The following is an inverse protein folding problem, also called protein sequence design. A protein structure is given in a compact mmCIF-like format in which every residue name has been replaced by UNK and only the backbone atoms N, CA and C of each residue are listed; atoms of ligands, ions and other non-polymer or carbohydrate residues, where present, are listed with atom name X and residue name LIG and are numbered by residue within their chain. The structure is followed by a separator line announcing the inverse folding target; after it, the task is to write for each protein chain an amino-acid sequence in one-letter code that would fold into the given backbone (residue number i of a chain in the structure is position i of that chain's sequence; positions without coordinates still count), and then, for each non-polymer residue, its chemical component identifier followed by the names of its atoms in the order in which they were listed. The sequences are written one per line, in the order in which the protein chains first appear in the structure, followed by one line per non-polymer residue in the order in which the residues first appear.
data_IF_769100822645
#
_entry.id   IF_769100822645
#
_cell.length_a   1.000
_cell.length_b   1.000
_cell.length_c   1.000
_cell.angle_alpha   90.00
_cell.angle_beta   90.00
_cell.angle_gamma   90.00
#
_symmetry.space_group_name_H-M   'P 1'
#
loop_
_entity.id
_entity.type
_entity.pdbx_description
1 polymer ?
#
# COMPACT_ATOMS: atom_id res chain seq x y z
N UNK A 1 29.02 28.79 -4.48
CA UNK A 1 30.00 28.49 -5.58
C UNK A 1 30.41 27.40 -5.49
N UNK A 2 29.26 26.01 -6.15
CA UNK A 2 29.91 24.82 -6.76
C UNK A 2 29.98 24.73 -8.31
N UNK A 3 30.98 24.58 -8.63
CA UNK A 3 31.56 24.53 -9.67
C UNK A 3 30.74 23.23 -10.84
N UNK A 4 29.70 23.50 -11.48
CA UNK A 4 29.10 22.47 -12.34
C UNK A 4 29.74 22.28 -13.72
N UNK A 5 30.77 21.45 -13.54
CA UNK A 5 31.73 21.41 -15.01
C UNK A 5 30.83 20.58 -16.06
N UNK A 6 30.97 20.89 -17.12
CA UNK A 6 30.06 20.27 -18.06
C UNK A 6 30.57 18.77 -18.63
N UNK A 7 29.83 17.63 -18.17
CA UNK A 7 31.03 16.35 -18.26
C UNK A 7 29.57 15.94 -19.39
N UNK A 8 29.36 16.11 -20.59
CA UNK A 8 28.75 15.35 -21.84
C UNK A 8 28.90 13.88 -21.25
N UNK A 9 27.98 12.70 -20.71
CA UNK A 9 28.65 11.23 -21.03
C UNK A 9 26.61 10.94 -20.56
N UNK A 10 26.08 10.54 -21.98
CA UNK A 10 24.55 9.90 -21.26
C UNK A 10 24.53 8.34 -21.29
N UNK A 11 24.06 8.36 -19.59
CA UNK A 11 23.68 6.67 -18.93
C UNK A 11 22.33 6.71 -19.50
N UNK A 12 22.83 5.49 -19.41
CA UNK A 12 21.96 4.19 -19.59
C UNK A 12 21.36 3.57 -18.78
N UNK A 13 20.07 3.07 -18.74
CA UNK A 13 18.84 2.11 -17.90
C UNK A 13 18.18 1.51 -18.81
N UNK A 14 19.15 -0.27 -18.89
CA UNK A 14 18.09 -1.00 -19.53
C UNK A 14 16.41 -1.60 -19.07
N UNK A 15 15.63 -1.81 -20.02
CA UNK A 15 14.14 -1.73 -19.32
C UNK A 15 13.84 -2.96 -20.52
N UNK A 16 14.08 -4.17 -20.45
CA UNK A 16 13.43 -5.25 -21.07
C UNK A 16 13.24 -6.84 -20.46
N UNK A 17 12.31 -7.04 -20.64
CA UNK A 17 11.63 -8.38 -20.85
C UNK A 17 11.11 -8.87 -22.00
N UNK A 18 12.19 -9.72 -23.00
CA UNK A 18 11.02 -10.80 -23.85
C UNK A 18 11.24 -11.52 -23.81
N UNK A 19 10.43 -12.66 -24.09
CA UNK A 19 9.96 -13.74 -24.08
C UNK A 19 9.62 -14.14 -25.53
N UNK A 20 10.23 -14.81 -26.71
CA UNK A 20 10.00 -15.34 -27.93
C UNK A 20 10.13 -17.00 -27.69
N UNK A 21 8.42 -17.75 -27.75
CA UNK A 21 8.58 -18.91 -28.11
C UNK A 21 9.18 -19.56 -29.60
N UNK A 22 9.52 -19.97 -29.48
CA UNK A 22 9.98 -20.74 -31.36
C UNK A 22 9.97 -22.17 -31.24
N UNK A 23 9.37 -23.14 -32.54
CA UNK A 23 9.98 -24.58 -32.38
C UNK A 23 10.25 -24.63 -33.65
N UNK A 24 11.04 -25.41 -33.63
CA UNK A 24 12.27 -26.24 -34.83
C UNK A 24 11.99 -27.50 -34.57
N UNK A 25 12.37 -28.54 -35.66
CA UNK A 25 11.66 -29.65 -36.45
C UNK A 25 13.31 -30.16 -36.47
N UNK A 26 13.75 -30.97 -36.42
CA UNK A 26 14.94 -31.32 -37.26
C UNK A 26 14.74 -33.11 -37.52
N UNK A 27 14.44 -33.04 -38.51
CA UNK A 27 15.00 -34.68 -39.10
C UNK A 27 15.66 -34.70 -39.91
N UNK A 28 16.18 -36.21 -39.07
CA UNK A 28 17.24 -36.94 -40.07
C UNK A 28 16.65 -38.08 -40.34
N UNK A 29 16.56 -38.77 -41.60
CA UNK A 29 16.60 -39.12 -42.52
C UNK A 29 17.75 -40.47 -42.26
N UNK A 30 17.06 -41.88 -42.38
CA UNK A 30 17.35 -42.75 -41.21
C UNK A 30 17.42 -44.45 -42.00
N UNK A 31 17.83 -45.07 -40.71
CA UNK A 31 16.74 -45.91 -40.32
C UNK A 31 16.74 -45.94 -38.52
N UNK A 32 14.85 -45.60 -38.09
CA UNK A 32 14.43 -45.68 -37.12
C UNK A 32 15.13 -45.09 -36.05
N UNK A 33 14.31 -44.32 -35.49
CA UNK A 33 13.40 -43.51 -34.97
C UNK A 33 13.51 -41.77 -35.00
N UNK A 34 12.16 -41.15 -35.05
CA UNK A 34 12.27 -39.55 -35.56
C UNK A 34 12.81 -39.02 -34.29
N UNK A 35 13.73 -38.60 -34.27
CA UNK A 35 14.06 -37.45 -33.37
C UNK A 35 13.13 -36.07 -33.33
N UNK A 36 12.17 -35.52 -32.93
CA UNK A 36 11.94 -34.74 -32.98
C UNK A 36 12.67 -33.69 -31.95
N UNK A 37 12.79 -32.76 -32.30
CA UNK A 37 13.64 -31.69 -30.90
C UNK A 37 12.98 -30.64 -30.73
N UNK A 38 11.82 -29.97 -29.94
CA UNK A 38 11.58 -28.74 -29.71
C UNK A 38 12.32 -27.89 -28.86
N UNK A 39 13.04 -26.74 -29.74
CA UNK A 39 13.60 -25.57 -29.10
C UNK A 39 12.91 -24.44 -28.69
N UNK A 40 12.31 -24.42 -27.47
CA UNK A 40 12.10 -23.07 -26.70
C UNK A 40 13.83 -22.11 -26.48
N UNK A 41 13.50 -20.83 -26.92
CA UNK A 41 14.32 -19.60 -26.68
C UNK A 41 13.84 -18.46 -26.06
N UNK A 42 14.52 -18.91 -24.32
CA UNK A 42 13.95 -17.38 -23.86
C UNK A 42 15.66 -16.91 -23.34
N UNK A 43 16.08 -15.35 -24.21
CA UNK A 43 16.52 -14.45 -23.73
C UNK A 43 16.19 -13.50 -22.28
N UNK A 44 16.57 -14.00 -21.06
CA UNK A 44 16.72 -13.20 -20.38
C UNK A 44 17.82 -12.06 -20.15
N UNK A 45 17.64 -10.56 -20.17
CA UNK A 45 18.87 -10.13 -20.30
C UNK A 45 18.79 -10.05 -18.46
N UNK A 46 19.89 -9.95 -17.68
CA UNK A 46 20.12 -9.60 -16.45
C UNK A 46 21.21 -8.33 -16.48
N UNK A 47 20.90 -7.59 -16.27
CA UNK A 47 22.28 -6.45 -15.70
C UNK A 47 23.18 -7.04 -14.40
N UNK A 48 24.28 -8.08 -14.66
CA UNK A 48 24.88 -8.19 -13.59
C UNK A 48 25.30 -6.73 -12.97
N UNK A 49 25.51 -5.58 -13.13
CA UNK A 49 25.30 -4.67 -12.37
C UNK A 49 24.43 -3.21 -13.18
N UNK A 50 23.50 -2.81 -12.18
CA UNK A 50 23.26 -1.41 -12.02
C UNK A 50 24.63 -0.37 -11.79
N UNK A 51 25.43 0.03 -12.70
CA UNK A 51 26.11 0.74 -12.71
C UNK A 51 26.10 2.05 -13.39
N UNK A 52 25.29 2.68 -12.77
CA UNK A 52 25.07 4.32 -13.58
C UNK A 52 26.44 4.90 -12.86
N UNK A 53 27.67 4.56 -13.02
CA UNK A 53 28.30 5.07 -13.29
C UNK A 53 29.72 5.05 -14.61
N UNK A 54 30.36 5.94 -14.28
CA UNK A 54 31.20 6.13 -15.20
C UNK A 54 31.83 5.06 -16.10
N UNK A 55 31.54 4.37 -17.01
CA UNK A 55 32.36 2.93 -18.09
C UNK A 55 32.07 1.53 -17.63
N UNK A 56 31.73 1.68 -18.75
CA UNK A 56 31.70 -0.15 -19.14
C UNK A 56 30.54 -0.52 -18.49
N UNK A 57 29.32 -0.79 -19.15
CA UNK A 57 28.23 -1.93 -18.81
C UNK A 57 28.31 -2.85 -18.74
N UNK A 58 28.29 -4.25 -18.16
CA UNK A 58 28.51 -5.69 -18.66
C UNK A 58 27.27 -5.83 -18.91
N UNK A 59 26.58 -6.71 -19.74
CA UNK A 59 25.74 -7.21 -20.09
C UNK A 59 25.43 -9.32 -20.59
N UNK A 60 24.75 -9.72 -19.13
CA UNK A 60 25.04 -10.79 -19.35
C UNK A 60 23.69 -10.92 -19.97
N UNK A 61 23.39 -12.37 -20.29
CA UNK A 61 22.25 -13.14 -20.85
C UNK A 61 21.97 -14.32 -20.79
N UNK A 62 21.36 -14.65 -20.31
CA UNK A 62 20.81 -15.98 -20.00
C UNK A 62 19.29 -16.43 -21.35
N UNK A 63 20.11 -17.51 -22.10
CA UNK A 63 19.45 -18.50 -22.43
C UNK A 63 18.78 -19.64 -22.13
N UNK A 64 17.66 -19.48 -21.72
CA UNK A 64 17.10 -20.56 -21.37
C UNK A 64 17.01 -21.89 -22.41
N UNK A 65 17.34 -22.91 -22.55
CA UNK A 65 17.15 -23.82 -23.79
C UNK A 65 16.52 -24.96 -23.08
N UNK A 66 15.65 -25.80 -24.04
CA UNK A 66 15.00 -26.87 -23.59
C UNK A 66 15.14 -27.99 -24.72
N UNK A 67 15.90 -29.07 -24.90
CA UNK A 67 16.04 -30.08 -25.64
C UNK A 67 14.69 -30.97 -25.41
N UNK A 68 13.30 -31.23 -26.20
CA UNK A 68 13.03 -32.52 -26.14
C UNK A 68 13.26 -33.32 -27.17
N UNK A 69 13.97 -34.85 -26.77
CA UNK A 69 14.12 -36.16 -27.45
C UNK A 69 12.96 -36.82 -27.58
N UNK A 70 12.46 -37.58 -27.94
CA UNK A 70 11.57 -38.53 -28.05
C UNK A 70 11.90 -39.31 -26.92
N UNK A 71 13.49 -39.43 -26.52
CA UNK A 71 14.24 -40.57 -25.36
C UNK A 71 14.41 -39.88 -24.22
N UNK A 72 14.29 -38.35 -23.78
CA UNK A 72 14.51 -38.13 -23.13
C UNK A 72 15.83 -37.79 -22.73
N UNK A 73 17.10 -37.61 -23.57
CA UNK A 73 18.22 -37.64 -23.87
C UNK A 73 18.67 -35.76 -23.92
N UNK A 74 19.50 -35.69 -23.13
CA UNK A 74 20.21 -34.11 -22.88
C UNK A 74 20.65 -34.03 -24.63
N UNK A 75 20.75 -32.35 -24.52
CA UNK A 75 20.90 -31.47 -25.69
C UNK A 75 22.51 -31.81 -26.03
N UNK A 76 23.38 -32.41 -25.98
CA UNK A 76 24.93 -32.43 -25.62
C UNK A 76 25.00 -33.29 -26.84
N UNK A 77 24.47 -34.40 -26.96
CA UNK A 77 24.39 -35.66 -27.98
C UNK A 77 24.41 -35.15 -29.64
N UNK A 78 23.25 -33.85 -29.83
CA UNK A 78 23.03 -34.11 -31.15
C UNK A 78 23.91 -32.64 -32.02
N UNK A 79 24.89 -32.49 -31.34
CA UNK A 79 26.27 -32.21 -32.10
C UNK A 79 25.63 -30.26 -32.98
N UNK A 80 24.83 -29.94 -31.97
CA UNK A 80 24.26 -28.44 -32.31
C UNK A 80 25.33 -27.04 -32.05
N UNK A 81 25.78 -26.41 -33.00
CA UNK A 81 26.11 -24.93 -32.62
C UNK A 81 25.47 -23.47 -32.55
N UNK A 82 25.93 -23.19 -30.95
CA UNK A 82 25.42 -22.01 -30.55
C UNK A 82 26.16 -20.80 -31.24
N UNK A 83 25.92 -19.60 -32.18
CA UNK A 83 26.14 -18.47 -31.79
C UNK A 83 25.43 -17.27 -31.45
N UNK A 84 25.97 -16.42 -29.94
CA UNK A 84 25.00 -15.14 -30.04
C UNK A 84 25.85 -14.27 -31.19
N UNK A 85 25.17 -13.46 -31.65
CA UNK A 85 25.07 -11.93 -32.24
C UNK A 85 24.70 -10.86 -31.83
N UNK A 86 25.17 -9.88 -31.97
CA UNK A 86 24.97 -8.33 -31.26
C UNK A 86 24.76 -7.68 -32.84
N UNK A 87 23.81 -6.94 -32.64
CA UNK A 87 23.63 -6.38 -33.98
C UNK A 87 22.91 -4.43 -33.93
N UNK A 88 23.36 -3.53 -34.07
CA UNK A 88 22.70 -2.24 -34.41
C UNK A 88 23.57 -1.68 -33.46
N UNK A 89 24.69 -1.73 -32.77
CA UNK A 89 25.43 -0.77 -31.92
C UNK A 89 26.70 -0.02 -32.55
N UNK A 90 26.03 1.96 -32.49
CA UNK A 90 26.97 2.32 -32.67
C UNK A 90 28.26 2.74 -31.71
N UNK A 91 29.27 2.09 -32.42
CA UNK A 91 31.04 2.30 -32.05
C UNK A 91 31.61 0.81 -32.03
N UNK A 92 31.08 -0.08 -32.97
CA UNK A 92 31.94 -1.39 -32.63
C UNK A 92 31.21 -2.60 -32.41
N UNK A 93 31.30 -3.74 -33.38
CA UNK A 93 30.53 -4.73 -32.39
C UNK A 93 31.11 -5.40 -30.85
N UNK A 94 30.28 -5.59 -29.91
CA UNK A 94 30.69 -6.30 -28.65
C UNK A 94 31.38 -7.54 -29.20
N UNK A 95 32.53 -7.68 -28.63
CA UNK A 95 33.15 -9.52 -28.40
C UNK A 95 32.78 -10.44 -27.28
N UNK A 96 31.21 -10.88 -28.14
CA UNK A 96 30.34 -12.14 -26.77
C UNK A 96 31.64 -13.59 -27.01
N UNK A 97 32.03 -13.56 -25.05
CA UNK A 97 32.44 -14.77 -24.79
C UNK A 97 31.62 -15.36 -23.97
N UNK A 98 31.39 -16.71 -24.31
CA UNK A 98 30.87 -17.78 -23.91
C UNK A 98 31.23 -18.27 -22.18
N UNK A 99 30.34 -17.71 -21.11
CA UNK A 99 30.69 -17.96 -19.75
C UNK A 99 30.59 -19.38 -19.28
N UNK A 100 29.70 -20.34 -19.73
CA UNK A 100 29.42 -21.34 -19.30
C UNK A 100 28.07 -22.40 -19.98
N UNK A 101 27.93 -23.31 -19.49
CA UNK A 101 26.33 -23.93 -20.09
C UNK A 101 26.18 -24.57 -19.12
N UNK A 102 25.00 -24.52 -18.57
CA UNK A 102 24.08 -24.94 -17.14
C UNK A 102 23.29 -26.23 -17.61
N UNK A 103 22.51 -26.90 -16.85
CA UNK A 103 21.56 -27.65 -17.31
C UNK A 103 20.24 -27.00 -17.31
N UNK A 104 20.04 -25.68 -17.44
CA UNK A 104 18.90 -24.68 -18.21
C UNK A 104 19.61 -24.31 -19.51
N UNK A 105 20.30 -23.66 -19.27
CA UNK A 105 20.78 -22.82 -20.48
C UNK A 105 22.04 -22.46 -20.96
N UNK A 106 22.09 -21.64 -21.67
CA UNK A 106 23.81 -20.79 -21.89
C UNK A 106 23.94 -19.36 -21.70
N UNK A 107 24.92 -18.91 -21.01
CA UNK A 107 25.40 -17.93 -20.45
C UNK A 107 26.44 -17.55 -21.31
N UNK A 108 26.17 -15.95 -21.68
CA UNK A 108 26.81 -14.92 -22.76
C UNK A 108 27.23 -13.56 -21.82
N UNK A 109 28.28 -13.17 -21.94
CA UNK A 109 28.49 -11.95 -21.36
C UNK A 109 29.24 -10.94 -22.24
N UNK A 110 28.86 -9.72 -22.66
CA UNK A 110 29.65 -8.45 -23.60
C UNK A 110 29.54 -7.67 -22.50
N UNK A 111 30.79 -6.51 -23.27
CA UNK A 111 30.86 -5.13 -22.70
C UNK A 111 30.37 -4.39 -23.64
N UNK A 112 29.81 -3.11 -23.37
CA UNK A 112 29.61 -1.88 -24.26
C UNK A 112 30.22 -0.92 -24.03
N UNK A 113 30.97 -0.50 -25.00
CA UNK A 113 32.07 0.64 -25.08
C UNK A 113 31.01 1.35 -26.27
N UNK A 114 30.45 2.67 -25.89
CA UNK A 114 29.97 3.45 -26.77
C UNK A 114 29.67 4.91 -25.69
N UNK A 115 29.39 5.99 -26.47
CA UNK A 115 28.50 7.12 -25.96
C UNK A 115 27.21 7.36 -26.48
N UNK A 116 25.94 6.67 -25.92
CA UNK A 116 24.94 6.88 -26.72
C UNK A 116 24.10 5.74 -27.43
N UNK A 117 24.06 4.69 -26.91
CA UNK A 117 23.30 3.41 -27.70
C UNK A 117 21.59 3.74 -27.07
N UNK A 118 20.62 4.37 -27.72
CA UNK A 118 19.37 4.33 -27.74
C UNK A 118 18.53 2.39 -27.64
N UNK A 119 19.22 2.05 -28.67
CA UNK A 119 18.83 0.44 -28.86
C UNK A 119 19.77 -0.40 -28.99
N UNK A 120 19.78 -1.80 -29.01
CA UNK A 120 20.52 -2.47 -30.04
C UNK A 120 19.34 -4.09 -30.25
N UNK A 121 20.23 -5.14 -30.72
CA UNK A 121 19.37 -6.17 -30.93
C UNK A 121 20.11 -7.21 -30.57
N UNK A 122 19.44 -8.46 -29.56
CA UNK A 122 20.50 -9.54 -29.55
C UNK A 122 19.68 -10.55 -30.61
N UNK A 123 20.54 -11.37 -31.07
CA UNK A 123 20.16 -12.63 -32.01
C UNK A 123 20.98 -13.68 -31.37
N UNK A 124 20.47 -14.57 -31.18
CA UNK A 124 20.96 -16.19 -30.95
C UNK A 124 20.67 -17.47 -32.28
N UNK A 125 21.88 -17.98 -32.86
CA UNK A 125 21.50 -18.24 -34.24
C UNK A 125 21.98 -19.74 -33.88
N UNK A 126 21.31 -20.85 -33.95
CA UNK A 126 21.58 -22.09 -33.67
C UNK A 126 21.40 -23.29 -35.21
N UNK A 127 22.88 -23.36 -35.23
CA UNK A 127 23.18 -24.09 -36.44
C UNK A 127 23.47 -25.79 -36.00
N UNK A 128 23.11 -26.43 -37.00
CA UNK A 128 23.26 -27.91 -37.09
C UNK A 128 24.37 -28.59 -38.03
N UNK A 129 25.33 -29.18 -37.88
CA UNK A 129 26.29 -29.92 -38.78
C UNK A 129 25.44 -30.46 -40.33
N UNK A 130 24.28 -30.81 -40.16
CA UNK A 130 23.26 -32.18 -41.08
C UNK A 130 22.68 -31.28 -42.07
N UNK A 131 22.23 -30.04 -41.76
CA UNK A 131 21.03 -29.30 -42.33
C UNK A 131 21.17 -27.28 -42.01
N UNK A 132 21.05 -26.92 -42.91
CA UNK A 132 21.27 -25.22 -42.71
C UNK A 132 19.76 -24.81 -42.05
N UNK A 133 19.47 -25.63 -40.64
CA UNK A 133 18.70 -24.39 -39.85
C UNK A 133 19.40 -23.37 -39.62
N UNK A 134 18.98 -22.43 -39.91
CA UNK A 134 19.00 -21.20 -39.77
C UNK A 134 17.74 -20.07 -39.06
N UNK A 135 17.88 -20.94 -37.71
CA UNK A 135 16.29 -20.09 -36.84
C UNK A 135 17.13 -18.93 -35.80
N UNK A 136 16.42 -17.97 -35.55
CA UNK A 136 16.98 -16.59 -35.00
C UNK A 136 16.00 -16.18 -34.00
N UNK A 137 16.14 -16.59 -32.54
CA UNK A 137 15.92 -15.36 -32.05
C UNK A 137 15.98 -13.95 -31.67
N UNK A 138 15.14 -12.96 -31.97
CA UNK A 138 15.47 -11.66 -31.94
C UNK A 138 15.26 -10.94 -31.20
N UNK A 139 15.31 -10.18 -30.02
CA UNK A 139 15.09 -9.26 -28.94
C UNK A 139 15.42 -7.91 -28.88
N UNK A 140 14.89 -7.25 -29.83
CA UNK A 140 14.87 -5.97 -29.28
C UNK A 140 15.24 -5.37 -27.52
N UNK A 141 16.23 -4.86 -27.70
CA UNK A 141 17.24 -3.99 -26.30
C UNK A 141 16.93 -2.74 -26.11
N UNK A 142 15.78 -2.18 -25.61
CA UNK A 142 15.62 -0.47 -25.27
C UNK A 142 16.41 -0.03 -24.14
N UNK A 143 17.72 0.61 -24.02
CA UNK A 143 18.16 1.57 -22.80
C UNK A 143 17.40 2.71 -22.74
N UNK A 144 16.67 3.02 -21.83
CA UNK A 144 16.23 4.28 -21.53
C UNK A 144 17.24 5.59 -20.27
N UNK A 145 16.89 6.62 -20.37
CA UNK A 145 18.03 7.58 -19.87
C UNK A 145 17.83 7.42 -18.11
N UNK A 146 18.83 7.28 -17.03
CA UNK A 146 18.35 7.01 -16.01
C UNK A 146 18.03 8.29 -15.07
N UNK A 147 17.22 8.59 -14.95
CA UNK A 147 16.60 10.05 -13.70
C UNK A 147 17.55 10.44 -12.59
N UNK A 148 18.05 11.55 -12.18
CA UNK A 148 17.85 11.68 -11.04
C UNK A 148 17.10 11.63 -10.11
N UNK A 149 16.81 11.57 -8.63
CA UNK A 149 15.92 11.65 -7.92
C UNK A 149 16.27 13.07 -7.20
N UNK A 150 15.37 13.68 -6.43
CA UNK A 150 15.61 15.03 -6.23
C UNK A 150 16.41 15.32 -5.11
N UNK A 151 17.19 14.14 -4.45
CA UNK A 151 18.46 14.47 -3.55
C UNK A 151 19.33 14.43 -4.75
N UNK A 152 19.81 14.64 -5.88
CA UNK A 152 20.67 14.03 -6.95
C UNK A 152 21.31 13.01 -6.65
N UNK A 153 20.83 11.63 -6.30
CA UNK A 153 20.63 10.23 -6.11
C UNK A 153 20.22 9.27 -7.90
N UNK A 154 21.01 9.42 -8.86
CA UNK A 154 20.67 8.59 -9.69
C UNK A 154 20.17 6.95 -9.51
N UNK A 155 19.02 6.69 -10.07
CA UNK A 155 17.98 6.05 -10.44
C UNK A 155 17.73 5.76 -8.36
N UNK A 156 17.94 6.84 -7.93
CA UNK A 156 16.81 6.83 -6.20
C UNK A 156 15.48 7.12 -6.62
N UNK A 157 14.38 7.29 -5.74
CA UNK A 157 13.15 6.89 -6.01
C UNK A 157 12.56 8.34 -4.72
N UNK A 158 13.64 9.37 -4.42
CA UNK A 158 12.79 10.83 -3.66
C UNK A 158 11.93 11.22 -4.44
N UNK A 159 11.23 11.53 -3.80
CA UNK A 159 10.24 12.44 -4.55
C UNK A 159 10.45 13.86 -3.64
N UNK A 160 10.16 15.80 -4.45
CA UNK A 160 9.58 16.32 -3.80
C UNK A 160 8.08 16.31 -3.57
N UNK A 161 8.39 16.80 -1.81
CA UNK A 161 6.95 17.14 -1.32
C UNK A 161 6.51 18.40 -1.62
N UNK A 162 4.93 18.28 -1.00
CA UNK A 162 4.34 19.63 -1.56
C UNK A 162 5.19 21.12 -1.09
N UNK A 163 5.91 21.34 -0.48
CA UNK A 163 7.05 22.44 0.08
C UNK A 163 8.54 22.05 -0.78
N UNK A 164 8.48 21.53 -1.65
CA UNK A 164 9.67 21.62 -2.36
C UNK A 164 10.85 20.97 -1.53
N UNK A 165 10.67 19.54 -0.89
CA UNK A 165 11.62 19.19 0.06
C UNK A 165 12.21 17.91 -0.43
N UNK A 166 13.22 17.48 -1.04
CA UNK A 166 13.00 16.61 -1.30
C UNK A 166 12.93 14.79 -0.08
N UNK A 167 12.38 14.40 -0.52
CA UNK A 167 11.93 13.15 0.50
C UNK A 167 11.20 13.63 1.84
N UNK A 168 10.46 15.01 1.89
CA UNK A 168 9.61 15.74 3.12
C UNK A 168 8.38 14.81 3.21
N UNK A 169 7.61 15.44 4.70
CA UNK A 169 6.14 14.85 4.96
C UNK A 169 5.21 15.58 4.52
N UNK A 170 5.66 17.12 3.81
CA UNK A 170 4.70 18.50 3.76
C UNK A 170 4.36 19.48 5.13
N UNK A 171 4.96 18.91 6.01
CA UNK A 171 4.71 19.43 7.24
C UNK A 171 4.80 20.90 7.37
N UNK A 172 6.60 20.70 6.61
CA UNK A 172 7.46 21.85 7.16
C UNK A 172 7.10 23.48 6.38
N UNK A 173 5.94 23.33 5.61
CA UNK A 173 5.25 24.53 4.65
C UNK A 173 3.91 24.86 5.14
N UNK A 174 3.31 23.91 6.19
CA UNK A 174 1.70 23.88 5.90
C UNK A 174 1.63 25.20 7.22
N UNK A 175 0.27 24.92 6.98
CA UNK A 175 0.16 26.21 7.78
C UNK A 175 -0.90 25.69 8.99
N UNK A 176 -1.30 26.44 9.85
CA UNK A 176 -2.31 25.24 10.94
C UNK A 176 -3.26 23.93 10.67
N UNK A 177 -3.93 24.08 9.56
CA UNK A 177 -5.10 23.14 8.84
C UNK A 177 -4.54 22.15 8.34
N UNK A 178 -2.96 22.32 7.88
CA UNK A 178 -1.94 21.06 7.05
C UNK A 178 -1.89 21.55 5.92
N UNK A 179 -2.35 22.44 4.93
CA UNK A 179 -2.44 22.97 3.71
C UNK A 179 -1.05 23.71 3.61
N UNK A 180 -0.16 22.94 2.24
CA UNK A 180 0.72 23.53 1.94
C UNK A 180 0.85 24.81 1.87
N UNK A 181 1.56 25.74 2.42
CA UNK A 181 1.51 27.53 1.43
C UNK A 181 -0.12 27.98 2.03
N UNK A 182 -0.49 27.16 3.01
CA UNK A 182 -1.73 28.13 3.50
C UNK A 182 -2.13 29.15 4.42
N UNK A 183 -2.64 30.05 4.65
CA UNK A 183 -2.58 31.31 5.02
C UNK A 183 -3.62 30.72 6.69
N UNK A 184 -3.51 30.14 7.31
CA UNK A 184 -4.69 29.68 8.27
C UNK A 184 -3.47 29.64 9.60
N UNK A 185 -3.80 30.76 10.61
CA UNK A 185 -2.98 30.75 11.35
C UNK A 185 -3.83 30.24 13.20
N UNK A 186 -3.38 30.01 14.04
CA UNK A 186 -4.14 29.80 15.13
C UNK A 186 -4.56 31.21 15.86
N UNK A 187 -5.76 30.99 16.23
CA UNK A 187 -5.87 32.16 16.88
C UNK A 187 -5.76 32.20 18.38
N UNK A 188 -6.37 33.11 19.18
CA UNK A 188 -5.60 33.18 20.51
C UNK A 188 -6.29 32.13 21.39
N UNK A 189 -6.96 31.15 21.10
CA UNK A 189 -7.51 30.29 21.66
C UNK A 189 -6.64 28.82 21.13
N UNK A 190 -5.47 29.23 20.28
CA UNK A 190 -4.94 27.93 19.53
C UNK A 190 -5.99 27.21 18.88
N UNK A 191 -6.73 27.23 18.10
CA UNK A 191 -8.02 27.27 16.94
C UNK A 191 -7.45 27.54 15.90
N UNK A 192 -6.71 27.01 15.41
CA UNK A 192 -6.79 27.11 13.49
C UNK A 192 -7.75 27.42 12.82
N UNK A 193 -7.72 28.83 12.19
CA UNK A 193 -8.58 29.81 11.93
C UNK A 193 -9.61 29.95 12.66
N UNK A 194 -10.09 30.38 14.06
CA UNK A 194 -10.81 30.39 14.83
C UNK A 194 -10.54 31.93 14.95
N UNK A 195 -11.73 32.45 16.06
CA UNK A 195 -12.17 33.93 15.99
C UNK A 195 -11.55 34.27 17.25
N UNK A 196 -11.30 33.40 18.22
CA UNK A 196 -10.61 33.83 19.60
C UNK A 196 -12.05 33.46 20.38
N UNK A 197 -13.36 33.33 20.05
CA UNK A 197 -14.65 32.90 20.82
C UNK A 197 -14.41 31.69 21.55
N UNK A 198 -14.00 30.93 21.36
CA UNK A 198 -14.03 29.51 21.72
C UNK A 198 -12.92 29.24 23.45
N UNK A 199 -12.26 29.98 23.48
CA UNK A 199 -11.85 30.47 24.73
C UNK A 199 -12.34 32.03 25.46
N UNK A 200 -12.90 32.75 25.25
CA UNK A 200 -13.72 33.97 25.55
C UNK A 200 -14.18 34.04 26.74
N UNK A 201 -13.80 35.00 27.61
CA UNK A 201 -14.97 34.68 28.83
C UNK A 201 -15.95 35.71 28.83
N UNK A 202 -17.21 35.91 29.51
CA UNK A 202 -18.15 36.66 29.37
C UNK A 202 -18.43 37.53 28.76
N UNK A 203 -17.54 38.34 28.78
CA UNK A 203 -17.01 39.26 27.78
C UNK A 203 -17.04 39.45 26.51
N UNK A 204 -16.43 38.49 25.83
CA UNK A 204 -15.98 38.02 24.72
C UNK A 204 -13.95 38.30 24.64
N UNK A 205 -13.76 38.22 25.55
CA UNK A 205 -12.17 38.25 25.66
C UNK A 205 -11.35 37.01 25.65
N UNK A 206 -10.45 37.00 24.60
CA UNK A 206 -10.30 35.89 24.47
C UNK A 206 -9.06 35.35 25.55
N UNK A 207 -9.40 33.86 26.69
CA UNK A 207 -8.79 33.74 27.73
C UNK A 207 -8.75 34.82 28.59
N UNK A 208 -10.12 35.82 28.77
CA UNK A 208 -9.91 36.48 30.03
C UNK A 208 -10.50 35.33 31.13
N UNK A 209 -10.78 36.31 32.38
CA UNK A 209 -10.45 36.00 33.65
C UNK A 209 -12.19 36.39 33.83
N UNK A 210 -13.10 37.11 33.54
CA UNK A 210 -14.60 37.55 33.50
C UNK A 210 -15.22 36.37 33.65
N UNK A 211 -16.39 36.27 34.52
CA UNK A 211 -17.02 34.96 35.24
C UNK A 211 -18.18 36.07 35.41
N UNK A 212 -19.39 34.89 34.96
CA UNK A 212 -21.00 35.19 35.33
C UNK A 212 -21.00 35.04 36.73
N UNK A 213 -21.66 36.11 37.47
CA UNK A 213 -22.28 36.08 38.65
C UNK A 213 -23.53 35.28 39.10
N UNK A 214 -24.16 35.37 39.74
CA UNK A 214 -25.16 34.74 40.27
C UNK A 214 -26.55 34.67 39.75
N UNK A 215 -26.47 35.93 39.12
CA UNK A 215 -27.47 36.26 38.41
C UNK A 215 -27.02 36.52 36.76
N UNK A 216 -26.09 35.66 36.22
CA UNK A 216 -25.59 35.66 34.77
C UNK A 216 -25.55 36.95 34.42
N UNK A 217 -24.67 37.77 35.21
CA UNK A 217 -24.46 39.20 34.71
C UNK A 217 -22.47 38.89 34.45
N UNK A 218 -22.10 39.46 33.27
CA UNK A 218 -20.24 39.29 32.95
C UNK A 218 -19.74 40.19 34.25
N UNK A 219 -19.14 39.67 35.65
CA UNK A 219 -18.52 40.32 36.25
C UNK A 219 -19.30 41.13 37.23
N UNK A 220 -20.40 40.83 37.68
CA UNK A 220 -21.65 41.34 38.26
C UNK A 220 -21.18 40.75 39.40
N UNK A 221 -22.25 41.64 40.77
CA UNK A 221 -21.41 41.16 42.09
C UNK A 221 -22.84 40.60 42.73
N UNK A 222 -23.33 39.96 42.06
CA UNK A 222 -24.41 38.92 42.33
C UNK A 222 -26.14 39.84 43.55
N UNK A 223 -26.01 41.29 42.81
CA UNK A 223 -26.85 42.24 43.25
C UNK A 223 -27.80 42.23 42.57
N UNK A 224 -28.17 41.79 41.08
CA UNK A 224 -28.94 42.21 40.01
C UNK A 224 -29.94 41.58 39.84
N UNK A 225 -30.05 40.25 40.84
CA UNK A 225 -30.87 39.36 40.70
C UNK A 225 -31.30 39.13 42.42
N UNK A 226 -31.47 40.13 43.03
CA UNK A 226 -31.67 39.52 44.71
C UNK A 226 -33.19 40.17 44.63
N UNK A 227 -34.21 40.38 43.32
CA UNK A 227 -35.65 40.10 43.98
C UNK A 227 -35.53 38.99 42.19
N UNK A 228 -35.55 38.09 42.47
CA UNK A 228 -36.36 37.19 40.84
C UNK A 228 -37.42 36.16 41.65
N UNK A 229 -38.37 37.04 40.99
CA UNK A 229 -39.15 36.57 41.56
C UNK A 229 -39.58 35.15 40.65
N UNK A 230 -39.23 34.82 39.83
CA UNK A 230 -39.78 33.65 38.55
C UNK A 230 -38.73 32.32 39.57
N UNK A 231 -37.89 32.61 40.59
CA UNK A 231 -36.87 31.69 41.11
C UNK A 231 -35.30 31.40 40.55
N UNK A 232 -34.26 30.78 41.01
CA UNK A 232 -32.83 31.22 40.31
C UNK A 232 -33.14 29.56 40.08
N UNK A 233 -32.52 29.15 38.39
CA UNK A 233 -32.41 27.82 38.13
C UNK A 233 -30.98 26.95 38.47
N UNK A 234 -31.00 26.06 38.69
CA UNK A 234 -29.54 24.83 38.93
C UNK A 234 -28.63 25.44 38.75
N UNK A 235 -28.21 26.63 37.46
CA UNK A 235 -27.09 27.05 37.12
C UNK A 235 -26.77 28.12 37.95
N UNK A 236 -27.57 29.22 38.57
CA UNK A 236 -27.58 29.96 39.52
C UNK A 236 -28.15 31.27 38.37
N UNK A 237 -28.83 31.47 37.28
CA UNK A 237 -29.72 32.21 36.50
C UNK A 237 -31.35 32.55 37.08
N UNK A 238 -31.40 34.00 37.12
CA UNK A 238 -32.95 33.93 37.31
C UNK A 238 -33.59 34.15 36.26
N UNK A 239 -34.63 33.31 36.79
CA UNK A 239 -35.48 32.76 35.85
C UNK A 239 -34.90 31.72 34.48
N UNK A 240 -34.01 31.19 34.51
CA UNK A 240 -33.11 30.37 33.60
C UNK A 240 -33.84 28.98 33.46
N UNK A 241 -33.86 28.23 32.55
CA UNK A 241 -34.63 26.56 32.00
C UNK A 241 -33.46 25.73 32.36
N UNK A 242 -32.16 26.26 33.12
CA UNK A 242 -31.45 25.35 33.24
C UNK A 242 -30.25 25.27 32.13
N UNK A 243 -30.68 25.58 30.63
CA UNK A 243 -29.70 25.20 29.12
C UNK A 243 -28.52 25.80 29.57
N UNK A 244 -28.23 26.84 30.32
CA UNK A 244 -27.14 27.97 30.39
C UNK A 244 -25.66 26.87 31.16
N UNK A 245 -26.29 25.83 32.11
CA UNK A 245 -24.95 25.64 33.07
C UNK A 245 -25.31 23.89 32.64
N UNK A 246 -25.09 23.47 31.32
CA UNK A 246 -24.88 21.95 30.50
C UNK A 246 -23.49 22.00 30.34
N UNK A 247 -22.77 21.90 31.14
CA UNK A 247 -21.18 21.74 31.12
C UNK A 247 -21.03 20.23 30.49
N UNK A 248 -21.71 20.16 29.24
CA UNK A 248 -21.30 18.95 28.37
C UNK A 248 -20.00 19.00 27.91
N UNK A 249 -19.24 18.22 27.98
CA UNK A 249 -18.04 17.86 26.71
C UNK A 249 -18.17 17.04 25.86
N UNK A 250 -18.40 17.76 24.65
CA UNK A 250 -18.10 17.28 23.11
C UNK A 250 -17.44 15.97 22.98
N UNK A 251 -17.53 14.82 22.55
CA UNK A 251 -16.30 13.68 21.75
C UNK A 251 -17.14 13.20 20.86
N UNK A 252 -15.90 13.67 19.86
CA UNK A 252 -16.30 13.12 18.70
C UNK A 252 -14.99 11.55 18.57
N UNK A 253 -16.69 10.85 18.11
CA UNK A 253 -15.97 9.27 17.80
C UNK A 253 -15.28 8.82 16.27
N UNK A 254 -15.77 9.66 15.94
CA UNK A 254 -15.61 9.36 14.48
C UNK A 254 -14.33 8.62 13.62
N UNK A 255 -12.64 9.79 14.40
CA UNK A 255 -11.78 8.47 14.55
C UNK A 255 -11.65 7.15 15.13
N UNK A 256 -12.28 6.86 15.83
CA UNK A 256 -12.80 6.01 16.63
C UNK A 256 -13.27 4.58 15.33
N UNK A 257 -14.68 5.27 14.83
CA UNK A 257 -15.54 4.50 13.53
C UNK A 257 -14.62 4.29 12.69
N UNK A 258 -13.95 5.24 12.27
CA UNK A 258 -13.27 4.89 10.94
C UNK A 258 -12.12 3.67 11.43
N UNK A 259 -11.32 3.54 12.33
CA UNK A 259 -10.69 2.49 12.82
C UNK A 259 -11.14 1.30 12.85
N UNK A 260 -12.45 1.43 13.72
CA UNK A 260 -12.84 0.14 13.39
C UNK A 260 -13.43 -0.58 12.32
N UNK A 261 -14.24 0.23 11.34
CA UNK A 261 -14.44 -0.65 9.79
C UNK A 261 -13.31 -0.66 9.45
N UNK A 262 -11.98 0.28 9.25
CA UNK A 262 -10.80 -0.01 8.62
C UNK A 262 -10.26 -1.00 9.23
N UNK A 263 -10.30 -1.74 10.32
CA UNK A 263 -9.85 -2.82 10.33
C UNK A 263 -11.15 -4.52 10.36
N UNK A 264 -11.97 -4.38 10.40
CA UNK A 264 -12.83 -5.44 10.35
C UNK A 264 -13.36 -5.44 8.55
N UNK A 265 -12.63 -4.38 7.81
CA UNK A 265 -12.64 -4.48 6.28
C UNK A 265 -10.94 -5.26 5.56
N UNK A 266 -10.20 -5.09 6.62
CA UNK A 266 -8.73 -5.33 6.47
C UNK A 266 -9.09 -6.94 6.78
N UNK A 267 -9.60 -7.55 8.09
CA UNK A 267 -9.62 -8.73 8.17
C UNK A 267 -10.66 -9.79 7.33
N UNK A 268 -11.67 -9.04 6.37
CA UNK A 268 -12.18 -9.70 5.08
C UNK A 268 -11.32 -9.53 3.68
N UNK A 269 -10.66 -8.36 3.79
CA UNK A 269 -9.30 -8.50 2.86
C UNK A 269 -8.77 -9.67 3.03
N UNK A 270 -7.85 -9.45 4.43
CA UNK A 270 -7.29 -11.16 4.57
C UNK A 270 -7.66 -12.21 4.23
N UNK A 271 -8.85 -12.93 4.39
CA UNK A 271 -9.74 -13.69 4.03
C UNK A 271 -9.69 -14.35 2.64
N UNK A 272 -9.75 -12.93 1.67
CA UNK A 272 -10.27 -12.97 0.18
C UNK A 272 -8.78 -13.52 0.14
N UNK A 273 -7.77 -13.19 0.81
CA UNK A 273 -5.95 -13.51 0.22
C UNK A 273 -6.18 -14.71 0.28
N UNK A 274 -6.52 -15.42 1.33
CA UNK A 274 -6.16 -16.75 2.17
C UNK A 274 -6.59 -17.22 1.21
N UNK A 275 -8.09 -17.05 0.98
CA UNK A 275 -8.87 -18.28 -0.42
C UNK A 275 -8.26 -18.40 -1.62
N UNK A 276 -7.39 -17.37 -2.19
CA UNK A 276 -6.52 -17.00 -3.47
C UNK A 276 -5.08 -17.93 -3.39
N UNK A 277 -4.88 -17.97 -1.89
CA UNK A 277 -3.17 -18.67 -1.96
C UNK A 277 -4.28 -20.46 -2.02
N UNK A 278 -5.43 -21.03 -1.31
CA UNK A 278 -6.13 -22.46 -1.39
C UNK A 278 -6.63 -22.34 -2.94
N UNK A 279 -7.00 -21.73 -3.43
CA UNK A 279 -7.52 -21.74 -4.77
C UNK A 279 -6.75 -21.98 -5.81
N UNK A 280 -4.96 -21.16 -5.86
CA UNK A 280 -4.25 -21.81 -6.64
C UNK A 280 -3.48 -23.60 -6.22
N UNK A 281 -4.15 -23.73 -5.41
CA UNK A 281 -3.45 -25.26 -5.36
C UNK A 281 -4.77 -26.66 -5.18
N UNK A 282 -6.01 -26.08 -5.21
CA UNK A 282 -7.04 -27.13 -4.85
C UNK A 282 -7.96 -26.51 -5.83
N UNK A 283 -8.15 -25.31 -6.87
CA UNK A 283 -9.30 -25.14 -8.12
C UNK A 283 -10.06 -24.29 -6.81
N UNK A 284 -11.10 -23.86 -7.86
CA UNK A 284 -12.49 -23.32 -6.93
C UNK A 284 -13.33 -24.35 -6.50
N UNK A 285 -14.08 -23.88 -5.30
CA UNK A 285 -15.23 -25.17 -4.30
C UNK A 285 -16.01 -24.06 -4.18
N UNK A 286 -17.16 -24.35 -3.97
CA UNK A 286 -18.56 -23.94 -3.48
C UNK A 286 -18.16 -23.71 -2.13
N UNK A 287 -17.47 -24.46 -0.84
CA UNK A 287 -17.26 -24.36 -0.13
C UNK A 287 -16.12 -22.99 0.09
N UNK A 288 -15.82 -22.45 -0.93
CA UNK A 288 -15.13 -20.89 -0.51
C UNK A 288 -15.84 -19.91 -0.92
N UNK A 289 -16.80 -19.82 -2.15
CA UNK A 289 -17.57 -19.45 -2.15
C UNK A 289 -18.52 -19.13 -0.81
N UNK A 290 -18.99 -20.07 -0.14
CA UNK A 290 -20.28 -19.77 0.87
C UNK A 290 -19.04 -19.14 2.15
N UNK A 291 -17.50 -19.84 2.75
CA UNK A 291 -17.16 -18.78 3.16
C UNK A 291 -16.75 -17.43 2.81
N UNK A 292 -16.75 -16.56 1.45
CA UNK A 292 -16.52 -15.52 1.19
C UNK A 292 -17.74 -14.79 1.31
N UNK A 293 -18.93 -15.59 1.03
CA UNK A 293 -20.36 -14.80 1.56
C UNK A 293 -20.26 -14.33 2.85
N UNK A 294 -19.78 -15.56 3.91
CA UNK A 294 -20.42 -15.26 5.44
C UNK A 294 -19.27 -14.45 5.41
N UNK A 295 -18.13 -13.95 4.95
CA UNK A 295 -17.07 -13.06 5.28
C UNK A 295 -17.88 -11.84 5.13
N UNK A 296 -18.49 -11.60 3.90
CA UNK A 296 -18.61 -10.43 3.48
C UNK A 296 -20.26 -10.26 4.32
N UNK A 297 -20.89 -11.20 4.75
CA UNK A 297 -22.03 -10.75 5.64
C UNK A 297 -21.84 -10.43 6.77
N UNK A 298 -20.64 -11.01 7.38
CA UNK A 298 -19.84 -10.44 8.89
C UNK A 298 -19.22 -9.50 8.83
N UNK A 299 -18.82 -8.47 7.14
CA UNK A 299 -18.33 -7.03 6.92
C UNK A 299 -19.59 -6.50 7.30
N UNK A 300 -20.39 -6.85 6.39
CA UNK A 300 -21.68 -5.28 6.30
C UNK A 300 -22.21 -5.39 7.36
N UNK A 301 -22.19 -6.40 8.38
CA UNK A 301 -22.67 -6.41 9.72
C UNK A 301 -22.27 -5.38 10.41
N UNK A 302 -20.83 -5.91 10.55
CA UNK A 302 -19.71 -4.89 11.07
C UNK A 302 -19.80 -3.79 10.89
N UNK A 303 -20.05 -3.09 9.25
CA UNK A 303 -20.22 -2.25 9.27
C UNK A 303 -21.30 -1.23 9.40
N UNK A 304 -22.59 -1.68 9.26
CA UNK A 304 -23.97 -1.50 9.45
C UNK A 304 -23.89 -1.07 11.27
N UNK A 305 -23.28 -1.95 12.15
CA UNK A 305 -23.16 -1.38 13.39
C UNK A 305 -22.43 -0.29 13.81
N UNK A 306 -20.81 -0.19 13.51
CA UNK A 306 -19.93 1.09 13.76
C UNK A 306 -21.15 2.06 12.96
N UNK A 307 -21.80 2.24 12.07
CA UNK A 307 -22.01 3.41 11.74
C UNK A 307 -23.47 3.83 11.74
N UNK A 308 -24.24 2.83 12.63
CA UNK A 308 -25.20 3.43 13.99
C UNK A 308 -24.72 3.80 15.45
N UNK A 309 -23.48 3.92 15.82
CA UNK A 309 -23.02 5.32 17.16
C UNK A 309 -23.35 6.53 16.45
N UNK A 310 -23.64 7.19 16.90
CA UNK A 310 -24.00 8.29 16.65
C UNK A 310 -22.27 8.93 17.15
N UNK A 311 -22.03 9.68 15.84
CA UNK A 311 -20.81 10.33 15.65
C UNK A 311 -19.96 11.63 16.54
N UNK A 312 -21.27 11.91 17.15
CA UNK A 312 -20.78 13.22 18.38
C UNK A 312 -21.61 12.99 19.62
N UNK A 313 -20.88 12.15 20.89
CA UNK A 313 -21.08 12.00 22.19
C UNK A 313 -21.38 13.06 23.09
N UNK A 314 -22.48 13.46 23.56
CA UNK A 314 -22.63 14.60 24.98
C UNK A 314 -21.98 13.56 26.35
N UNK A 315 -21.31 13.98 26.64
CA UNK A 315 -20.93 13.48 28.15
C UNK A 315 -20.64 14.18 29.60
N UNK A 316 -20.82 13.82 30.17
CA UNK A 316 -20.63 14.70 31.60
C UNK A 316 -21.52 15.43 31.82
N UNK A 317 -23.06 15.42 31.63
CA UNK A 317 -23.98 16.53 31.55
C UNK A 317 -24.55 16.45 33.05
N UNK A 318 -24.03 17.91 33.45
CA UNK A 318 -24.60 17.73 35.32
C UNK A 318 -26.51 17.85 35.64
N UNK A 319 -27.58 17.83 34.56
CA UNK A 319 -28.62 17.77 34.78
C UNK A 319 -29.45 16.45 33.59
N UNK A 320 -29.78 15.58 34.94
CA UNK A 320 -30.55 14.28 33.90
C UNK A 320 -31.86 15.18 33.46
N UNK A 321 -32.70 16.01 33.86
CA UNK A 321 -33.79 15.99 33.36
C UNK A 321 -33.87 16.43 31.86
N UNK A 322 -32.62 17.20 31.14
CA UNK A 322 -32.77 17.52 29.87
C UNK A 322 -32.05 16.81 28.80
N UNK A 323 -31.59 15.41 29.53
CA UNK A 323 -30.49 14.44 28.80
C UNK A 323 -31.44 13.31 29.03
N UNK A 324 -31.54 12.72 27.76
CA UNK A 324 -31.29 11.11 27.50
C UNK A 324 -30.31 10.49 27.43
N UNK A 325 -30.79 9.40 28.12
CA UNK A 325 -29.43 8.06 27.87
C UNK A 325 -29.45 7.43 27.05
N UNK A 326 -28.75 7.01 26.11
CA UNK A 326 -28.49 5.81 25.14
C UNK A 326 -27.99 4.52 25.63
N UNK A 327 -28.15 3.43 25.47
CA UNK A 327 -27.02 2.07 25.80
C UNK A 327 -26.34 1.81 24.06
N UNK A 328 -25.29 1.40 24.13
CA UNK A 328 -24.71 1.10 22.92
C UNK A 328 -24.02 -0.58 23.13
N UNK A 329 -24.11 -0.82 25.11
CA UNK A 329 -23.75 -2.10 24.98
C UNK A 329 -23.85 -3.39 23.91
N UNK A 330 -25.35 -3.46 23.30
CA UNK A 330 -25.76 -4.41 22.37
C UNK A 330 -25.34 -4.04 20.69
N UNK A 331 -24.85 -2.90 20.87
CA UNK A 331 -24.28 -2.49 19.42
C UNK A 331 -22.66 -2.98 19.67
N UNK A 332 -22.25 -2.80 20.67
CA UNK A 332 -20.83 -3.26 21.04
C UNK A 332 -20.40 -4.51 20.83
N UNK A 333 -21.62 -5.29 21.72
CA UNK A 333 -21.52 -7.00 21.35
C UNK A 333 -22.04 -7.54 19.79
N UNK A 334 -22.93 -6.86 19.53
CA UNK A 334 -23.04 -7.06 17.90
C UNK A 334 -21.82 -7.05 17.29
N UNK A 335 -21.08 -5.89 17.27
CA UNK A 335 -19.83 -5.63 16.75
C UNK A 335 -18.58 -6.30 16.93
N UNK A 336 -18.73 -7.08 18.03
CA UNK A 336 -17.47 -7.82 18.11
C UNK A 336 -17.61 -9.27 17.87
N UNK A 337 -19.25 -9.57 17.57
CA UNK A 337 -19.71 -11.18 17.04
C UNK A 337 -19.13 -10.94 15.63
N UNK A 338 -19.39 -9.84 15.14
CA UNK A 338 -19.29 -9.70 13.56
C UNK A 338 -17.60 -9.94 12.82
N UNK A 339 -16.65 -9.37 13.78
CA UNK A 339 -15.44 -9.13 14.00
C UNK A 339 -14.68 -10.79 14.37
N UNK A 340 -15.60 -11.54 15.34
CA UNK A 340 -15.37 -12.69 15.51
C UNK A 340 -15.64 -13.50 14.87
N UNK A 341 -16.63 -13.66 13.91
CA UNK A 341 -17.15 -14.13 12.61
C UNK A 341 -15.77 -13.95 11.69
N UNK A 342 -15.57 -13.09 11.29
CA UNK A 342 -14.51 -12.79 10.40
C UNK A 342 -12.94 -13.44 10.81
N UNK A 343 -12.67 -13.13 12.01
CA UNK A 343 -11.43 -13.98 12.94
C UNK A 343 -11.55 -15.24 12.73
N UNK A 344 -12.60 -16.23 12.85
CA UNK A 344 -12.62 -17.55 13.17
C UNK A 344 -12.28 -18.19 11.96
N UNK A 345 -13.46 -17.89 10.72
CA UNK A 345 -13.45 -17.79 9.28
C UNK A 345 -11.65 -17.58 8.97
N UNK A 346 -10.80 -17.00 9.54
CA UNK A 346 -9.25 -16.64 8.73
C UNK A 346 -8.81 -17.89 9.66
N UNK A 347 -9.00 -18.02 11.31
CA UNK A 347 -8.42 -19.50 11.61
C UNK A 347 -9.06 -20.81 10.71
N UNK A 348 -10.19 -20.64 10.42
CA UNK A 348 -10.48 -22.23 9.39
C UNK A 348 -9.84 -22.52 8.32
N UNK A 349 -9.42 -20.99 7.52
CA UNK A 349 -8.42 -21.13 6.46
C UNK A 349 -6.72 -21.36 6.45
N UNK A 350 -6.28 -21.21 8.16
CA UNK A 350 -5.12 -21.62 8.31
C UNK A 350 -4.93 -23.15 8.91
N UNK A 351 -6.46 -23.47 9.22
CA UNK A 351 -5.85 -24.79 9.88
C UNK A 351 -6.09 -25.74 8.30
N UNK A 352 -6.50 -25.25 7.04
CA UNK A 352 -6.64 -26.19 5.71
C UNK A 352 -5.42 -26.31 5.33
N UNK A 353 -4.22 -25.23 5.57
CA UNK A 353 -3.28 -25.51 5.30
C UNK A 353 -2.43 -26.67 4.93
N UNK A 354 -1.97 -27.50 4.31
CA UNK A 354 -1.05 -28.27 3.88
C UNK A 354 0.16 -27.46 4.54
N UNK A 355 2.00 -28.31 5.05
CA UNK A 355 2.87 -27.68 4.95
C UNK A 355 3.86 -27.18 3.61
N UNK A 356 3.54 -27.65 2.75
CA UNK A 356 4.00 -27.00 1.47
C UNK A 356 3.32 -25.48 1.06
N UNK A 357 2.06 -25.32 1.98
CA UNK A 357 1.16 -24.17 1.23
C UNK A 357 1.30 -22.64 2.33
N UNK A 358 2.24 -23.08 3.54
CA UNK A 358 2.65 -22.37 4.70
C UNK A 358 3.81 -21.46 4.08
N UNK A 359 3.29 -21.15 2.81
CA UNK A 359 4.81 -19.62 2.72
C UNK A 359 4.53 -18.75 3.59
N UNK A 360 5.80 -18.05 3.61
CA UNK A 360 6.13 -16.84 4.46
C UNK A 360 5.07 -16.03 4.48
N UNK A 361 4.85 -15.52 3.14
CA UNK A 361 3.50 -14.74 2.75
C UNK A 361 1.98 -15.19 3.42
N UNK A 362 1.96 -16.66 3.65
CA UNK A 362 0.59 -17.24 4.68
C UNK A 362 0.84 -16.88 5.59
N UNK A 363 2.43 -16.74 6.08
CA UNK A 363 2.31 -16.54 7.84
C UNK A 363 2.02 -15.55 7.82
N UNK A 364 2.45 -14.30 7.00
CA UNK A 364 2.10 -12.74 7.09
C UNK A 364 0.81 -12.33 7.34
N UNK A 365 -0.01 -13.00 6.64
CA UNK A 365 -1.45 -13.05 6.56
C UNK A 365 -2.24 -13.53 7.82
N UNK A 366 -1.68 -14.13 8.13
CA UNK A 366 -2.07 -15.04 9.37
C UNK A 366 -1.45 -13.91 10.99
N UNK A 367 -0.46 -13.58 10.35
CA UNK A 367 -0.14 -12.74 11.66
C UNK A 367 -0.84 -10.94 11.64
N UNK A 368 -1.38 -10.43 10.42
CA UNK A 368 -1.82 -9.20 10.00
C UNK A 368 -2.95 -9.52 10.45
N UNK A 369 -4.19 -10.79 10.09
CA UNK A 369 -5.38 -10.62 10.78
C UNK A 369 -5.49 -10.40 12.27
N UNK A 370 -4.09 -11.23 13.04
CA UNK A 370 -4.30 -11.70 14.69
C UNK A 370 -4.39 -9.97 14.72
N UNK A 371 -3.46 -8.74 14.63
CA UNK A 371 -3.34 -7.59 14.63
C UNK A 371 -4.80 -6.80 14.38
N UNK A 372 -5.50 -6.88 13.37
CA UNK A 372 -6.77 -6.14 12.76
C UNK A 372 -7.44 -6.59 13.88
N UNK A 373 -7.52 -8.15 14.24
CA UNK A 373 -8.74 -8.53 15.21
C UNK A 373 -8.45 -7.75 16.64
N UNK A 374 -6.89 -7.82 17.33
CA UNK A 374 -6.79 -7.11 18.39
C UNK A 374 -7.31 -5.25 18.58
N UNK A 375 -6.49 -5.06 17.54
CA UNK A 375 -6.83 -3.56 17.42
C UNK A 375 -8.62 -3.02 17.16
N UNK A 376 -9.33 -3.96 16.78
CA UNK A 376 -10.52 -4.16 16.82
C UNK A 376 -11.54 -3.99 17.86
N UNK A 377 -10.77 -4.90 18.78
CA UNK A 377 -11.63 -5.45 20.37
C UNK A 377 -10.99 -4.34 20.76
N UNK A 378 -9.52 -3.78 21.09
CA UNK A 378 -9.14 -2.56 21.75
C UNK A 378 -9.69 -0.98 21.16
N UNK A 379 -9.54 -0.71 20.62
CA UNK A 379 -10.55 0.54 19.93
C UNK A 379 -11.96 0.27 19.60
N UNK A 380 -12.74 -0.59 20.43
CA UNK A 380 -14.22 -0.71 20.92
C UNK A 380 -14.15 0.03 22.17
N UNK A 381 -12.94 -0.36 22.84
CA UNK A 381 -13.61 0.00 24.20
C UNK A 381 -13.35 1.90 24.68
N UNK A 382 -13.02 2.02 23.70
CA UNK A 382 -12.78 3.62 23.38
C UNK A 382 -13.88 4.39 23.26
N UNK A 383 -14.91 3.55 22.75
CA UNK A 383 -16.21 4.02 22.42
C UNK A 383 -17.33 3.54 23.83
N UNK A 384 -17.71 4.92 24.71
CA UNK A 384 -18.73 4.75 25.73
C UNK A 384 -19.88 3.35 25.46
N UNK A 385 -20.10 3.01 26.94
CA UNK A 385 -20.97 2.06 26.54
C UNK A 385 -22.61 2.54 27.25
N UNK A 386 -22.27 3.99 27.63
CA UNK A 386 -23.25 5.02 27.55
C UNK A 386 -22.79 6.08 27.35
N UNK A 387 -24.20 6.56 26.57
CA UNK A 387 -24.03 7.57 25.82
C UNK A 387 -25.37 8.81 26.47
N UNK A 388 -25.32 9.76 26.54
CA UNK A 388 -26.06 11.05 27.05
C UNK A 388 -26.86 11.92 25.34
N UNK A 389 -27.77 12.08 25.14
CA UNK A 389 -28.00 13.55 24.47
C UNK A 389 -29.17 14.06 25.35
N UNK A 390 -28.76 15.87 25.13
CA UNK A 390 -29.43 16.77 25.11
C UNK A 390 -30.28 16.99 24.29
N UNK A 391 -31.67 17.69 24.53
CA UNK A 391 -32.15 18.71 23.54
C UNK A 391 -31.08 19.97 24.28
N UNK A 392 -31.17 20.91 23.10
CA UNK A 392 -30.72 22.18 23.10
C UNK A 392 -31.64 23.09 23.19
#
# INVERSE_FOLDING_TARGET
MKQLIPYGGILFCINLVAVTNVLAVVEKDPPKEERTAELTCNINIMPDTVACGQGVGHITLHADIKCITASGTACEDVGLVWRPEVSGVNGGLPELEQQGATTTGLIFSTQLNGESIESFNVKLVVTSAANNLKEICNTPVTVGECSHDCNGELGGNAVEDSCGICGGDGSTCSDCAGVPYGEATYDACGVCNGDGSSCADCNGVPNGEALYDACGVCDGDGSSCLDCPQGIDECGICGGDNTSCLLCESRDISPSQFELDGAAQNLNTLIIKGVNVLRRTRGRSTAFQNLMNTAHEAYLKSWTTIWSFESTQLSNCSSDTLCSSSDNTEKKQAYVNSVETLYTLHKRLRRKLKRNERTKKAKQIWNSARNQYSTATEQLNTIPSTQQHCEK
#
